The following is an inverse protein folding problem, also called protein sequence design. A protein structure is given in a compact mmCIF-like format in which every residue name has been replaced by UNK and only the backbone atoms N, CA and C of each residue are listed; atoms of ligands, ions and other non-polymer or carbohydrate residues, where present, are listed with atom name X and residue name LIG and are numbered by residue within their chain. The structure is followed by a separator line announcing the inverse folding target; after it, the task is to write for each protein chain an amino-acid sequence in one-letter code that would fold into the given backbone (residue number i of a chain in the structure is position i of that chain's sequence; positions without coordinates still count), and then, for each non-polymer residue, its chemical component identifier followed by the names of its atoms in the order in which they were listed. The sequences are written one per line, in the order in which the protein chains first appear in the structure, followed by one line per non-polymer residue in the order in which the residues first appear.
data_IF_029440143995
#
_entry.id   IF_029440143995
#
_cell.length_a   1.000
_cell.length_b   1.000
_cell.length_c   1.000
_cell.angle_alpha   90.00
_cell.angle_beta   90.00
_cell.angle_gamma   90.00
#
_symmetry.space_group_name_H-M   'P 1'
#
loop_
_entity.id
_entity.type
_entity.pdbx_description
1 polymer ?
#
# COMPACT_ATOMS: atom_id res chain seq x y z
N UNK A 1 -11.30 6.06 -22.09
CA UNK A 1 -12.07 5.07 -21.50
C UNK A 1 -11.81 3.93 -21.95
N UNK A 2 -12.03 3.59 -23.15
CA UNK A 2 -11.47 2.17 -24.07
C UNK A 2 -10.19 1.65 -24.15
N UNK A 3 -9.61 2.43 -23.34
CA UNK A 3 -7.92 1.78 -23.48
C UNK A 3 -7.56 0.73 -21.93
N UNK A 4 -8.56 0.87 -20.98
CA UNK A 4 -8.28 -0.26 -20.18
C UNK A 4 -9.21 -1.24 -20.14
N UNK A 5 -9.95 -1.32 -21.12
CA UNK A 5 -10.81 -2.55 -21.24
C UNK A 5 -9.85 -3.99 -22.27
N UNK A 6 -9.48 -3.24 -23.48
CA UNK A 6 -8.72 -3.60 -24.23
C UNK A 6 -6.91 -4.02 -23.79
N UNK A 7 -6.90 -3.44 -22.65
CA UNK A 7 -5.80 -3.95 -22.01
C UNK A 7 -5.76 -5.59 -20.80
N UNK A 8 -6.84 -5.23 -20.42
CA UNK A 8 -7.25 -6.45 -19.58
C UNK A 8 -7.78 -7.43 -20.46
N UNK A 9 -8.65 -7.43 -21.61
CA UNK A 9 -8.59 -8.32 -22.57
C UNK A 9 -7.12 -8.92 -23.16
N UNK A 10 -6.27 -8.19 -23.47
CA UNK A 10 -4.75 -9.00 -24.05
C UNK A 10 -4.25 -9.25 -22.67
N UNK A 11 -4.03 -9.14 -21.68
CA UNK A 11 -3.53 -10.03 -20.57
C UNK A 11 -4.34 -11.06 -20.22
N UNK A 12 -5.96 -11.23 -20.61
CA UNK A 12 -6.27 -12.28 -20.21
C UNK A 12 -5.83 -13.65 -21.31
N UNK A 13 -5.56 -12.93 -22.31
CA UNK A 13 -5.02 -13.69 -23.68
C UNK A 13 -3.68 -14.12 -23.65
N UNK A 14 -2.87 -13.12 -22.48
CA UNK A 14 -1.41 -13.75 -22.57
C UNK A 14 -1.30 -14.77 -20.94
N UNK A 15 -2.19 -15.04 -20.47
CA UNK A 15 -2.24 -16.08 -19.32
C UNK A 15 -1.77 -17.35 -19.45
N UNK A 16 -2.29 -17.98 -20.94
CA UNK A 16 -2.11 -19.00 -21.46
C UNK A 16 -0.72 -19.42 -21.75
N UNK A 17 0.47 -19.13 -21.19
CA UNK A 17 1.62 -20.09 -21.13
C UNK A 17 2.31 -20.39 -19.64
N UNK A 18 1.77 -21.75 -19.60
CA UNK A 18 2.43 -22.38 -18.17
C UNK A 18 3.75 -22.66 -18.69
N UNK A 19 5.11 -21.94 -18.07
CA UNK A 19 6.16 -23.00 -17.89
C UNK A 19 7.05 -22.86 -16.67
N UNK A 20 6.99 -23.89 -16.68
CA UNK A 20 7.53 -24.31 -15.10
C UNK A 20 9.27 -24.51 -15.46
N UNK A 21 10.14 -23.52 -14.52
CA UNK A 21 11.03 -24.19 -14.21
C UNK A 21 11.69 -24.33 -13.04
N UNK A 22 11.90 -25.86 -12.57
CA UNK A 22 13.04 -26.00 -11.61
C UNK A 22 14.06 -26.27 -11.87
N UNK A 23 15.01 -25.98 -10.54
CA UNK A 23 16.21 -26.22 -10.21
C UNK A 23 17.28 -25.18 -10.26
N UNK A 24 17.90 -24.73 -9.26
CA UNK A 24 19.47 -25.28 -8.98
C UNK A 24 19.36 -23.96 -7.12
N UNK A 25 19.63 -24.83 -6.15
CA UNK A 25 20.36 -24.64 -5.12
C UNK A 25 21.84 -24.98 -5.02
N UNK A 26 22.60 -23.96 -4.70
CA UNK A 26 24.34 -24.09 -4.25
C UNK A 26 24.32 -24.26 -2.69
N UNK A 27 24.55 -25.26 -2.16
CA UNK A 27 25.00 -25.20 -0.72
C UNK A 27 26.81 -25.30 -0.66
N UNK A 28 27.14 -23.74 0.53
CA UNK A 28 28.43 -24.70 1.64
C UNK A 28 28.40 -23.34 2.32
N UNK A 29 29.23 -23.16 3.64
CA UNK A 29 29.47 -24.10 4.17
C UNK A 29 29.78 -23.47 5.71
N UNK A 30 29.67 -23.70 6.90
CA UNK A 30 30.51 -23.87 8.26
C UNK A 30 31.20 -22.23 8.28
N UNK A 31 31.34 -21.90 9.55
CA UNK A 31 31.51 -21.84 11.08
C UNK A 31 31.92 -20.45 11.79
N UNK A 32 31.28 -20.39 12.61
CA UNK A 32 31.97 -19.78 14.08
C UNK A 32 31.50 -19.35 15.20
N UNK A 33 31.66 -20.55 16.39
CA UNK A 33 31.27 -19.70 17.64
C UNK A 33 31.73 -19.02 18.45
N UNK A 34 31.21 -18.96 19.89
CA UNK A 34 32.25 -18.50 21.01
C UNK A 34 31.63 -17.21 21.16
N UNK A 35 31.02 -16.19 22.19
CA UNK A 35 31.04 -16.84 23.70
C UNK A 35 29.98 -16.05 24.44
N UNK A 36 29.79 -16.69 25.67
CA UNK A 36 28.94 -15.96 26.88
C UNK A 36 29.85 -15.10 27.34
N UNK A 37 29.30 -13.85 28.18
CA UNK A 37 29.44 -13.06 29.22
C UNK A 37 27.99 -12.33 29.79
N UNK A 38 27.53 -12.64 31.03
CA UNK A 38 26.62 -12.26 32.08
C UNK A 38 26.74 -10.75 32.12
N UNK A 39 26.31 -9.83 32.25
CA UNK A 39 25.91 -8.60 32.94
C UNK A 39 24.55 -7.98 33.48
N UNK A 40 24.27 -8.81 34.44
CA UNK A 40 22.82 -8.20 34.86
C UNK A 40 23.20 -6.98 35.55
N UNK A 41 22.00 -5.99 35.27
CA UNK A 41 22.02 -4.69 36.18
C UNK A 41 20.63 -4.14 35.68
N UNK A 42 19.95 -4.16 37.40
CA UNK A 42 18.84 -3.84 37.38
C UNK A 42 18.25 -2.58 37.65
N UNK A 43 17.39 -1.83 36.83
CA UNK A 43 16.20 -1.18 37.17
C UNK A 43 16.76 0.69 37.31
N UNK A 44 15.93 1.60 36.40
CA UNK A 44 15.75 2.74 36.62
C UNK A 44 14.35 2.41 36.03
N UNK A 45 13.36 3.29 36.48
CA UNK A 45 12.13 3.12 36.33
C UNK A 45 11.97 4.46 35.56
N UNK A 46 12.03 4.50 34.70
CA UNK A 46 10.90 5.89 33.62
C UNK A 46 9.78 5.41 33.78
N UNK A 47 9.43 6.37 34.03
CA UNK A 47 7.73 6.60 34.02
C UNK A 47 7.61 7.43 32.57
N UNK A 48 8.00 6.46 31.61
CA UNK A 48 7.28 7.06 30.39
C UNK A 48 5.61 7.09 30.53
N UNK A 49 5.64 8.57 30.84
CA UNK A 49 4.35 8.60 30.64
C UNK A 49 3.88 8.32 29.48
N UNK A 50 3.32 7.26 29.01
CA UNK A 50 1.97 6.36 27.94
C UNK A 50 1.10 7.96 27.88
N UNK A 51 2.09 8.94 27.25
CA UNK A 51 1.12 9.68 26.44
C UNK A 51 0.72 8.80 25.49
N UNK A 52 -0.51 8.89 25.25
CA UNK A 52 -0.69 7.86 23.60
C UNK A 52 -0.18 9.21 23.17
N UNK A 53 0.89 8.82 22.36
CA UNK A 53 1.20 9.77 21.46
C UNK A 53 -0.06 9.61 20.17
N UNK A 54 -0.74 11.15 20.78
CA UNK A 54 -1.93 11.07 18.85
C UNK A 54 -0.68 10.66 18.10
N UNK A 55 -0.70 9.15 17.81
CA UNK A 55 -0.12 8.27 16.73
C UNK A 55 -0.56 8.36 15.30
N UNK A 56 -0.90 10.25 15.07
CA UNK A 56 -1.83 10.76 14.71
C UNK A 56 -1.40 11.79 14.12
N UNK A 57 -0.16 12.30 14.70
CA UNK A 57 0.56 12.71 13.88
C UNK A 57 0.79 11.67 12.32
N UNK A 58 -0.89 11.74 12.12
CA UNK A 58 -1.13 10.52 11.23
C UNK A 58 -0.35 10.46 9.97
N UNK A 59 -0.58 9.04 9.60
CA UNK A 59 0.39 8.99 8.02
C UNK A 59 -1.08 9.76 7.10
N UNK A 60 -2.03 10.32 7.54
CA UNK A 60 -2.96 10.95 6.88
C UNK A 60 -2.57 12.49 6.61
N UNK A 61 -2.05 13.28 7.75
CA UNK A 61 -1.21 14.32 8.00
C UNK A 61 -0.28 14.36 7.09
N UNK A 62 0.88 13.49 6.97
CA UNK A 62 1.95 13.27 6.42
C UNK A 62 0.86 13.38 4.40
N UNK A 63 0.22 12.32 4.31
CA UNK A 63 -0.48 12.34 3.02
C UNK A 63 -0.80 13.85 2.51
N UNK A 64 -1.49 14.51 3.59
CA UNK A 64 -2.03 15.75 3.23
C UNK A 64 -0.80 16.88 2.80
N UNK A 65 0.41 16.52 3.64
CA UNK A 65 1.22 17.51 3.15
C UNK A 65 1.98 17.30 1.80
N UNK A 66 1.96 15.93 1.54
CA UNK A 66 2.49 15.97 0.10
C UNK A 66 1.16 16.00 -0.90
N UNK A 67 0.49 16.82 -0.46
CA UNK A 67 -0.94 16.71 -1.48
C UNK A 67 -1.98 15.55 -1.55
N UNK A 68 -1.85 15.07 -1.53
CA UNK A 68 -2.94 13.82 -1.35
C UNK A 68 -4.02 14.01 0.00
N UNK A 69 -4.94 13.05 -0.67
CA UNK A 69 -6.25 13.29 0.24
C UNK A 69 -6.43 12.30 1.29
N UNK A 70 -6.73 12.46 2.96
CA UNK A 70 -6.38 11.38 4.09
C UNK A 70 -6.99 10.09 3.24
N UNK A 71 -8.25 10.05 2.86
CA UNK A 71 -8.96 8.66 2.65
C UNK A 71 -8.55 7.82 1.59
N UNK A 72 -6.82 8.10 1.21
CA UNK A 72 -6.13 6.99 0.52
C UNK A 72 -5.77 5.77 1.39
N UNK A 73 -5.66 6.19 3.03
CA UNK A 73 -5.15 5.09 3.37
C UNK A 73 -6.48 4.41 4.45
N UNK A 74 -6.83 3.35 5.00
CA UNK A 74 -8.14 2.79 5.72
C UNK A 74 -7.79 2.93 6.67
N UNK A 75 -8.92 2.80 7.21
CA UNK A 75 -8.51 3.20 9.40
C UNK A 75 -8.11 2.75 9.88
N UNK A 76 -7.11 1.16 9.74
CA UNK A 76 -6.97 -0.25 10.66
C UNK A 76 -5.04 0.19 10.25
N UNK A 77 -4.81 1.38 9.50
CA UNK A 77 -3.04 1.95 10.28
C UNK A 77 -2.43 1.69 11.40
N UNK A 78 -1.57 0.42 11.32
CA UNK A 78 -0.76 0.11 12.78
C UNK A 78 0.43 1.02 12.97
N UNK A 79 1.14 1.21 11.96
CA UNK A 79 2.02 2.05 11.99
C UNK A 79 2.77 2.65 10.37
N UNK A 80 3.78 3.50 10.50
CA UNK A 80 4.64 3.74 9.20
C UNK A 80 5.76 3.91 9.56
N UNK A 81 6.63 4.40 8.55
CA UNK A 81 8.07 4.76 8.74
C UNK A 81 7.97 5.82 7.14
N UNK A 82 8.52 6.78 7.13
CA UNK A 82 8.99 7.49 6.23
C UNK A 82 10.51 8.16 5.98
N UNK A 83 11.36 8.38 5.17
CA UNK A 83 13.00 8.36 4.79
C UNK A 83 13.14 9.36 4.62
N UNK A 84 14.04 10.40 4.46
CA UNK A 84 14.15 11.55 3.98
C UNK A 84 14.31 11.43 2.53
N UNK A 85 14.41 10.30 1.76
CA UNK A 85 14.52 10.37 0.50
C UNK A 85 12.89 9.91 -0.06
N UNK A 86 12.33 10.04 0.60
CA UNK A 86 10.55 9.33 0.15
C UNK A 86 10.27 8.19 0.41
N UNK A 87 11.48 7.00 0.63
CA UNK A 87 10.72 5.97 0.56
C UNK A 87 10.41 6.01 2.09
N UNK A 88 9.14 5.22 1.84
CA UNK A 88 7.79 4.76 2.67
C UNK A 88 7.92 3.48 3.07
N UNK A 89 6.95 2.84 4.16
CA UNK A 89 6.17 1.79 4.33
C UNK A 89 5.12 2.06 5.43
N UNK A 90 3.89 1.45 5.45
CA UNK A 90 3.18 1.07 5.73
C UNK A 90 2.49 -0.01 6.64
N UNK A 91 2.55 -0.44 7.89
CA UNK A 91 1.67 -1.30 8.12
C UNK A 91 0.28 -1.54 9.04
N UNK A 92 -0.63 -2.29 8.22
CA UNK A 92 -2.04 -2.01 8.67
C UNK A 92 -2.07 -3.05 9.51
N UNK A 93 -2.73 -2.91 10.42
CA UNK A 93 -3.15 -4.28 11.56
C UNK A 93 -3.76 -5.46 10.72
N UNK A 94 -4.07 -5.26 9.12
CA UNK A 94 -4.64 -7.13 8.50
C UNK A 94 -4.89 -6.05 7.33
N UNK A 95 -4.57 -6.98 5.98
CA UNK A 95 -4.62 -6.88 4.96
C UNK A 95 -6.95 -6.93 4.65
N UNK A 96 -7.26 -6.03 4.20
CA UNK A 96 -8.25 -5.70 3.84
C UNK A 96 -8.98 -5.27 2.49
N UNK A 97 -10.41 -4.94 2.26
CA UNK A 97 -10.97 -4.39 1.30
C UNK A 97 -11.72 -3.44 1.57
N UNK A 98 -11.54 -2.13 0.62
CA UNK A 98 -11.94 -0.53 0.51
C UNK A 98 -12.99 -0.64 -0.21
N UNK A 99 -14.32 -0.44 0.00
CA UNK A 99 -15.41 -0.17 -1.03
C UNK A 99 -15.31 1.74 -1.14
N UNK A 100 -14.47 2.12 -2.28
CA UNK A 100 -14.86 3.58 -2.84
C UNK A 100 -16.31 3.31 -3.83
N UNK A 101 -16.92 4.36 -3.81
CA UNK A 101 -18.25 4.12 -4.86
C UNK A 101 -18.14 3.66 -6.00
N UNK A 102 -17.00 3.45 -6.66
CA UNK A 102 -16.51 3.13 -8.13
C UNK A 102 -15.30 2.51 -8.37
N UNK A 103 -15.13 1.71 -7.30
CA UNK A 103 -13.87 1.12 -6.88
C UNK A 103 -13.51 0.09 -5.78
N UNK A 104 -13.57 -0.88 -6.03
CA UNK A 104 -13.05 -2.29 -4.95
C UNK A 104 -11.04 -1.97 -5.01
N UNK A 105 -10.72 -2.02 -3.81
CA UNK A 105 -9.22 -1.56 -3.16
C UNK A 105 -9.39 -2.60 -2.40
N UNK A 106 -8.01 -3.32 -2.32
CA UNK A 106 -7.32 -4.38 -1.56
C UNK A 106 -6.26 -3.97 -1.23
N UNK A 107 -5.63 -4.26 0.08
CA UNK A 107 -4.76 -3.58 0.65
C UNK A 107 -3.46 -4.86 1.50
N UNK A 108 -2.75 -4.67 1.02
CA UNK A 108 -2.13 -6.15 1.52
C UNK A 108 -1.68 -5.45 3.21
N UNK A 109 -0.99 -6.18 4.13
CA UNK A 109 -0.77 -5.80 5.45
C UNK A 109 0.64 -4.65 5.20
N UNK A 110 1.24 -4.64 4.23
CA UNK A 110 2.53 -4.36 4.35
C UNK A 110 2.13 -3.31 3.01
N UNK A 111 2.49 -1.99 3.18
CA UNK A 111 2.42 -1.36 1.84
C UNK A 111 3.61 -0.36 1.65
N UNK A 112 4.42 -0.28 0.60
CA UNK A 112 5.24 0.42 0.38
C UNK A 112 5.59 1.41 -0.93
N UNK A 113 6.57 2.03 -0.86
CA UNK A 113 6.76 2.69 -2.39
C UNK A 113 7.56 4.17 -2.01
N UNK A 114 7.66 5.10 -3.07
CA UNK A 114 8.45 6.29 -2.79
C UNK A 114 7.24 7.37 -3.02
N UNK A 115 7.44 8.21 -1.88
CA UNK A 115 6.38 9.61 -2.16
C UNK A 115 7.46 10.65 -2.20
N UNK A 116 7.23 11.72 -2.76
CA UNK A 116 7.06 13.25 -2.67
C UNK A 116 5.64 14.12 -3.70
N UNK A 117 6.06 15.14 -3.40
CA UNK A 117 5.05 16.30 -2.93
C UNK A 117 4.18 16.33 -4.58
N UNK A 118 2.88 15.68 -4.35
CA UNK A 118 1.79 14.74 -5.55
C UNK A 118 2.39 13.96 -6.26
N UNK A 119 3.01 13.45 -6.12
CA UNK A 119 3.75 12.23 -6.57
C UNK A 119 3.66 10.64 -5.71
N UNK A 120 3.30 9.65 -6.07
CA UNK A 120 3.39 8.35 -5.03
C UNK A 120 4.29 7.66 -6.26
N UNK A 121 5.97 6.97 -6.31
CA UNK A 121 6.31 5.61 -7.45
C UNK A 121 5.97 4.65 -6.43
N UNK A 122 6.39 3.35 -7.52
CA UNK A 122 7.10 2.16 -6.88
C UNK A 122 5.94 1.48 -5.82
N UNK A 123 4.63 1.81 -6.04
CA UNK A 123 4.04 1.29 -4.78
C UNK A 123 3.59 -0.04 -4.63
N UNK A 124 3.15 -0.58 -3.87
CA UNK A 124 3.09 -2.18 -3.64
C UNK A 124 2.10 -2.36 -2.57
N UNK A 125 1.50 -3.51 -2.48
CA UNK A 125 0.34 -3.90 -1.43
C UNK A 125 -1.03 -3.43 -1.83
N UNK A 126 -1.08 -2.68 -2.77
CA UNK A 126 -2.68 -1.95 -3.35
C UNK A 126 -2.96 -2.68 -4.65
N UNK A 127 -3.78 -3.20 -4.45
CA UNK A 127 -4.91 -3.46 -5.63
C UNK A 127 -5.83 -3.14 -5.48
N UNK A 128 -6.41 -2.85 -7.22
CA UNK A 128 -7.72 -2.25 -7.12
C UNK A 128 -8.31 -3.27 -8.06
N UNK A 129 -10.00 -3.99 -8.36
CA UNK A 129 -10.70 -4.72 -8.87
C UNK A 129 -10.90 -4.13 -10.25
N UNK A 130 -10.32 -4.60 -11.58
CA UNK A 130 -10.97 -4.21 -12.65
C UNK A 130 -11.89 -5.59 -13.47
N UNK A 131 -13.45 -5.19 -13.79
CA UNK A 131 -13.95 -6.03 -14.47
C UNK A 131 -14.22 -7.30 -13.97
N UNK A 132 -13.54 -7.92 -14.07
CA UNK A 132 -12.82 -9.60 -13.95
C UNK A 132 -11.57 -9.70 -12.95
N UNK A 133 -10.49 -8.60 -13.31
CA UNK A 133 -9.24 -8.92 -12.73
C UNK A 133 -9.02 -8.12 -11.39
N UNK A 134 -7.55 -8.70 -10.55
CA UNK A 134 -7.33 -7.65 -9.37
C UNK A 134 -5.81 -7.21 -10.63
N UNK A 135 -5.91 -5.58 -9.72
CA UNK A 135 -4.54 -5.05 -10.49
C UNK A 135 -3.66 -4.22 -9.69
N UNK A 136 -2.58 -4.29 -9.77
CA UNK A 136 -1.38 -3.32 -8.91
C UNK A 136 -1.42 -2.12 -8.93
N UNK A 137 -1.80 -1.40 -8.12
CA UNK A 137 -1.68 0.09 -8.19
C UNK A 137 -0.05 0.20 -8.19
N UNK A 138 0.55 1.15 -9.41
CA UNK A 138 2.16 1.20 -9.13
C UNK A 138 2.45 2.79 -8.98
N UNK A 139 1.78 3.99 -9.21
CA UNK A 139 2.40 4.75 -9.15
C UNK A 139 0.29 5.91 -8.91
N UNK A 140 1.12 6.88 -7.95
CA UNK A 140 -0.53 8.12 -7.94
C UNK A 140 0.47 9.66 -8.46
N UNK A 141 -0.76 9.63 -8.65
CA UNK A 141 -0.37 11.55 -9.03
C UNK A 141 -1.31 12.35 -8.86
N UNK A 142 -0.90 13.49 -7.67
CA UNK A 142 -2.12 14.13 -7.96
C UNK A 142 -2.09 15.50 -8.58
N UNK A 143 -3.38 16.06 -8.92
CA UNK A 143 -3.77 17.41 -10.04
C UNK A 143 -4.45 18.01 -9.21
N UNK A 144 -3.88 18.77 -8.57
CA UNK A 144 -4.88 20.24 -7.45
C UNK A 144 -5.31 20.56 -8.20
N UNK A 145 -4.77 21.10 -9.68
CA UNK A 145 -5.70 21.95 -10.63
C UNK A 145 -6.98 21.71 -10.82
N UNK A 146 -6.94 20.13 -11.32
CA UNK A 146 -8.33 20.07 -11.64
C UNK A 146 -9.03 18.88 -10.52
N UNK A 147 -8.85 18.74 -9.37
CA UNK A 147 -9.07 18.42 -8.60
C UNK A 147 -9.21 16.42 -8.16
N UNK A 148 -8.32 15.73 -9.05
CA UNK A 148 -8.03 15.23 -9.69
C UNK A 148 -6.53 14.02 -9.03
N UNK A 149 -7.17 12.94 -9.04
CA UNK A 149 -5.50 11.90 -8.51
C UNK A 149 -5.48 10.79 -9.92
N UNK A 150 -4.93 10.30 -10.53
CA UNK A 150 -4.24 9.85 -11.46
C UNK A 150 -3.38 8.75 -10.62
N UNK A 151 -4.41 7.42 -11.01
CA UNK A 151 -4.03 6.14 -10.68
C UNK A 151 -3.21 5.28 -11.85
N UNK A 152 -2.09 5.04 -11.84
CA UNK A 152 -1.42 4.14 -12.70
C UNK A 152 -1.06 2.23 -12.42
N UNK A 153 -1.35 2.23 -13.30
CA UNK A 153 -1.28 0.23 -13.32
C UNK A 153 -0.34 -0.15 -14.64
N UNK A 154 0.84 0.37 -14.54
CA UNK A 154 1.70 -0.20 -15.38
C UNK A 154 1.81 0.66 -16.42
N UNK A 155 1.53 0.27 -18.20
CA UNK A 155 1.12 1.40 -18.73
C UNK A 155 -0.17 2.02 -18.67
N UNK A 156 -1.20 1.95 -17.92
CA UNK A 156 -2.72 2.19 -18.09
C UNK A 156 -2.75 3.25 -16.86
N UNK A 157 -3.60 4.18 -17.14
CA UNK A 157 -3.72 5.05 -15.87
C UNK A 157 -5.50 5.41 -16.18
N UNK A 158 -5.86 5.35 -14.79
CA UNK A 158 -7.39 5.77 -14.36
C UNK A 158 -7.17 7.23 -13.78
N UNK A 159 -7.64 8.21 -14.33
CA UNK A 159 -8.68 9.73 -13.12
C UNK A 159 -9.45 9.77 -12.14
N UNK A 160 -9.43 9.93 -11.37
CA UNK A 160 -10.66 9.70 -10.11
C UNK A 160 -10.72 10.99 -9.31
N UNK A 161 -11.82 11.40 -8.63
CA UNK A 161 -11.64 12.73 -8.28
C UNK A 161 -11.33 12.82 -7.18
N UNK A 162 -10.16 13.61 -6.88
CA UNK A 162 -10.14 13.60 -5.10
C UNK A 162 -11.14 13.85 -3.70
N UNK A 163 -11.96 13.83 -4.04
CA UNK A 163 -12.96 14.46 -3.06
C UNK A 163 -13.86 12.71 -2.56
N UNK A 164 -13.48 11.81 -4.26
CA UNK A 164 -13.97 10.49 -3.50
C UNK A 164 -12.61 9.94 -2.08
N UNK A 165 -12.28 10.28 -2.20
CA UNK A 165 -10.94 9.95 -0.78
C UNK A 165 -10.72 10.98 0.04
N UNK A 166 -11.72 12.18 0.35
CA UNK A 166 -11.46 12.72 1.44
C UNK A 166 -11.99 12.32 2.75
N UNK A 167 -12.86 11.62 2.61
CA UNK A 167 -13.04 10.27 3.91
C UNK A 167 -12.53 9.04 3.94
N UNK A 168 -12.09 8.91 5.40
CA UNK A 168 -11.45 7.75 5.97
C UNK A 168 -11.77 6.73 5.65
N UNK A 169 -11.85 5.63 4.92
CA UNK A 169 -12.40 4.44 4.55
C UNK A 169 -12.20 3.73 5.82
N UNK A 170 -13.58 2.64 6.50
CA UNK A 170 -13.49 1.73 6.97
C UNK A 170 -12.77 0.32 5.91
N UNK A 171 -11.85 -0.33 6.59
CA UNK A 171 -11.22 -1.72 6.40
C UNK A 171 -12.71 -2.75 6.66
N UNK A 172 -12.55 -3.70 5.44
CA UNK A 172 -13.67 -4.71 5.63
C UNK A 172 -12.62 -6.17 5.56
N UNK A 173 -13.00 -6.72 6.73
CA UNK A 173 -12.44 -8.11 5.82
C UNK A 173 -12.91 -9.43 4.82
N UNK A 174 -14.20 -8.50 4.30
CA UNK A 174 -14.86 -9.32 3.29
C UNK A 174 -14.89 -8.52 1.98
N UNK A 175 -14.69 -9.51 1.58
CA UNK A 175 -15.13 -8.64 -0.03
C UNK A 175 -16.75 -8.25 -0.33
N UNK A 176 -17.14 -6.86 -0.11
CA UNK A 176 -18.38 -6.79 -0.88
C UNK A 176 -18.73 -7.51 -2.32
N UNK A 177 -19.41 -8.22 -2.65
CA UNK A 177 -19.46 -8.59 -4.37
C UNK A 177 -20.61 -7.74 -4.46
N UNK A 178 -21.58 -7.07 -4.15
CA UNK A 178 -22.76 -6.60 -4.34
C UNK A 178 -22.81 -5.00 -5.23
N UNK A 179 -21.21 -4.60 -5.64
CA UNK A 179 -21.27 -4.03 -6.67
C UNK A 179 -20.84 -4.81 -8.09
N UNK A 180 -21.12 -5.48 -8.40
CA UNK A 180 -20.43 -5.69 -10.17
C UNK A 180 -21.72 -6.68 -10.43
N UNK A 181 -22.58 -5.69 -11.12
CA UNK A 181 -23.63 -5.69 -11.99
C UNK A 181 -23.71 -4.55 -13.00
#
# INVERSE_FOLDING_TARGET
MASLRLFFFLLSLASSSSSSLNLRRPISSQSNGLDLLSSSYTTLSSLNLDRPSNAADDIRDVLKRYGFPKGLLPNNVKSYTLSDDGDFNVELASSCYVNFPDQTVYYENRISGKLSYGSVKDVRGIKAKETFLWVSITAMKSDPSSGTIVFSVGFVSKTLPASMFENIPTCSRRLNLHQAS
#
